data_IF_600704631094
#
_entry.id   IF_600704631094
#
_cell.length_a   1.000
_cell.length_b   1.000
_cell.length_c   1.000
_cell.angle_alpha   90.00
_cell.angle_beta   90.00
_cell.angle_gamma   90.00
#
_symmetry.space_group_name_H-M   'P 1'
#
loop_
_entity.id
_entity.type
_entity.pdbx_description
1 polymer ?
#
# COMPACT_ATOMS: atom_id res chain seq x y z
N UNK A 1 -18.38 21.32 12.72
CA UNK A 1 -16.98 21.95 12.07
C UNK A 1 -16.02 20.96 11.86
N UNK A 2 -15.59 20.09 12.64
CA UNK A 2 -14.54 18.81 12.38
C UNK A 2 -14.75 17.85 11.46
N UNK A 3 -16.50 17.38 11.11
CA UNK A 3 -16.85 16.32 10.27
C UNK A 3 -16.23 16.67 8.98
N UNK A 4 -16.51 18.11 8.64
CA UNK A 4 -16.00 18.15 7.20
C UNK A 4 -14.90 18.50 6.56
N UNK A 5 -13.55 18.83 7.80
CA UNK A 5 -12.17 18.25 6.70
C UNK A 5 -11.73 17.14 7.04
N UNK A 6 -12.32 16.10 7.62
CA UNK A 6 -12.31 14.81 6.92
C UNK A 6 -12.74 14.64 5.84
N UNK A 7 -13.81 14.51 5.66
CA UNK A 7 -14.23 14.16 4.45
C UNK A 7 -13.95 15.03 2.92
N UNK A 8 -13.45 16.59 3.32
CA UNK A 8 -12.07 16.78 2.33
C UNK A 8 -10.98 16.57 2.30
N UNK A 9 -10.28 16.14 3.36
CA UNK A 9 -9.12 14.70 3.06
C UNK A 9 -9.12 13.51 1.99
N UNK A 10 -10.11 13.21 1.82
CA UNK A 10 -11.01 12.27 1.19
C UNK A 10 -10.52 12.56 -0.15
N UNK A 11 -11.44 13.96 -0.37
CA UNK A 11 -11.11 14.32 -1.91
C UNK A 11 -9.97 14.91 -2.56
N UNK A 12 -8.95 14.73 -1.75
CA UNK A 12 -7.53 15.21 -2.18
C UNK A 12 -6.49 13.76 -2.26
N UNK A 13 -7.19 12.68 -1.51
CA UNK A 13 -6.46 11.72 -2.19
C UNK A 13 -6.34 11.23 -3.09
N UNK A 14 -5.19 11.11 -4.24
CA UNK A 14 -4.80 10.82 -5.60
C UNK A 14 -5.59 8.93 -5.28
N UNK A 15 -6.14 8.86 -6.22
CA UNK A 15 -6.63 7.45 -6.62
C UNK A 15 -5.03 6.74 -7.26
N UNK A 16 -5.00 7.68 -7.98
CA UNK A 16 -3.64 6.81 -8.56
C UNK A 16 -2.55 6.94 -7.79
N UNK A 17 -2.09 7.79 -6.89
CA UNK A 17 -1.11 7.23 -5.86
C UNK A 17 -1.65 6.14 -5.05
N UNK A 18 -2.99 5.96 -4.53
CA UNK A 18 -3.01 4.94 -3.61
C UNK A 18 -2.35 3.85 -4.97
N UNK A 19 -3.03 3.51 -6.13
CA UNK A 19 -2.87 2.27 -6.71
C UNK A 19 -1.87 2.25 -6.78
N UNK A 20 -0.49 2.96 -7.15
CA UNK A 20 0.77 3.05 -7.23
C UNK A 20 1.57 2.08 -6.21
N UNK A 21 0.85 3.08 -4.65
CA UNK A 21 1.54 2.93 -3.18
C UNK A 21 0.95 1.66 -3.55
N UNK A 22 -0.13 1.02 -3.16
CA UNK A 22 -0.50 -0.17 -3.15
C UNK A 22 0.39 -1.69 -4.22
N UNK A 23 0.84 -1.35 -5.04
CA UNK A 23 1.55 -2.01 -5.58
C UNK A 23 2.78 -2.04 -5.22
N UNK A 24 3.57 -0.98 -4.73
CA UNK A 24 4.62 -0.78 -4.42
C UNK A 24 4.70 -1.71 -3.34
N UNK A 25 3.74 -1.82 -2.27
CA UNK A 25 3.34 -2.45 -0.65
C UNK A 25 3.41 -3.52 -0.76
N UNK A 26 3.07 -4.14 -2.11
CA UNK A 26 2.17 -5.69 -2.42
C UNK A 26 3.86 -6.55 -3.08
N UNK A 27 4.75 -5.34 -3.83
CA UNK A 27 6.13 -5.84 -4.16
C UNK A 27 6.71 -5.95 -3.00
N UNK A 28 7.18 -5.25 -2.36
CA UNK A 28 7.37 -5.30 -0.96
C UNK A 28 7.11 -6.47 -0.25
N UNK A 29 6.25 -7.09 0.33
CA UNK A 29 5.62 -7.99 0.63
C UNK A 29 6.31 -9.46 -0.08
N UNK A 30 6.31 -9.58 -1.44
CA UNK A 30 6.91 -10.48 -1.92
C UNK A 30 8.05 -11.36 -1.86
N UNK A 31 8.11 -12.58 -1.40
CA UNK A 31 9.29 -13.58 -0.34
C UNK A 31 10.83 -13.29 -1.15
N UNK A 32 11.05 -12.85 -0.31
CA UNK A 32 12.97 -12.52 -0.51
C UNK A 32 13.52 -13.72 0.10
N UNK A 33 14.76 -13.91 -0.61
CA UNK A 33 15.72 -14.99 0.06
C UNK A 33 16.27 -15.20 1.69
N UNK A 34 16.31 -13.95 1.74
CA UNK A 34 16.53 -13.44 3.55
C UNK A 34 15.48 -13.49 4.12
N UNK A 35 15.16 -14.02 5.21
CA UNK A 35 14.61 -14.37 5.87
C UNK A 35 14.49 -12.51 6.97
N UNK A 36 13.35 -11.80 6.41
CA UNK A 36 13.07 -10.45 6.97
C UNK A 36 12.33 -10.57 8.74
N UNK A 37 12.80 -9.54 9.86
CA UNK A 37 12.31 -9.59 10.76
C UNK A 37 10.67 -9.16 10.68
N UNK A 38 10.04 -8.71 11.28
CA UNK A 38 8.26 -8.70 11.18
C UNK A 38 8.30 -6.45 11.26
N UNK A 39 9.22 -6.42 11.70
CA UNK A 39 9.80 -4.65 12.16
C UNK A 39 9.99 -4.50 10.52
N UNK A 40 11.28 -5.47 10.15
CA UNK A 40 12.16 -4.96 9.01
C UNK A 40 11.06 -4.83 7.99
N UNK A 41 9.97 -5.90 7.49
CA UNK A 41 8.94 -6.23 6.84
C UNK A 41 8.57 -4.63 6.31
N UNK A 42 7.74 -4.25 7.74
CA UNK A 42 6.97 -3.81 8.27
C UNK A 42 7.43 -2.09 7.44
N UNK A 43 8.38 -1.85 8.22
CA UNK A 43 8.93 -0.42 7.83
C UNK A 43 9.25 -0.71 6.20
N UNK A 44 9.94 -1.33 5.44
CA UNK A 44 10.26 -1.70 3.84
C UNK A 44 8.55 -1.50 3.16
N UNK A 45 7.45 -2.38 3.69
CA UNK A 45 6.53 -2.15 3.16
C UNK A 45 5.51 -0.51 3.08
N UNK A 46 5.64 0.00 3.99
CA UNK A 46 5.50 1.44 4.56
C UNK A 46 6.03 2.42 3.88
N UNK A 47 7.53 1.78 3.61
CA UNK A 47 8.44 3.18 2.66
C UNK A 47 8.10 2.96 1.31
N UNK A 48 7.80 1.84 0.60
CA UNK A 48 7.64 1.41 -0.87
C UNK A 48 5.79 2.24 -0.84
N UNK A 49 5.15 1.71 0.03
CA UNK A 49 4.23 2.12 0.14
C UNK A 49 4.07 3.74 -0.30
N UNK A 50 4.80 4.78 0.29
CA UNK A 50 5.01 6.32 0.68
C UNK A 50 5.78 6.65 -0.65
N UNK A 51 6.76 5.70 -1.13
CA UNK A 51 7.37 5.96 -2.34
C UNK A 51 6.32 5.42 -3.39
N UNK A 52 5.31 4.95 -3.69
CA UNK A 52 4.59 4.65 -4.68
C UNK A 52 3.26 5.43 -4.91
N UNK A 53 3.01 5.93 -3.59
CA UNK A 53 2.28 6.92 -3.82
C UNK A 53 2.67 8.53 -3.99
N UNK A 54 3.92 8.75 -3.88
CA UNK A 54 4.26 9.84 -3.80
C UNK A 54 4.69 10.02 -5.53
N UNK A 55 4.81 8.98 -6.34
CA UNK A 55 5.31 8.62 -7.61
C UNK A 55 3.79 8.73 -8.05
N UNK A 56 3.10 8.30 -7.92
CA UNK A 56 1.65 8.68 -8.42
C UNK A 56 0.58 10.30 -7.67
N UNK A 57 1.25 11.24 -7.35
CA UNK A 57 1.07 12.18 -6.85
C UNK A 57 1.81 13.26 -8.01
N UNK A 58 3.07 13.01 -7.86
CA UNK A 58 3.81 13.28 -8.75
C UNK A 58 3.54 13.15 -10.29
N UNK A 59 2.72 11.99 -10.40
CA UNK A 59 2.44 11.52 -12.00
C UNK A 59 1.04 12.61 -12.06
N UNK A 60 0.35 12.43 -11.55
CA UNK A 60 -0.92 13.70 -11.27
C UNK A 60 -0.62 14.69 -11.03
N UNK A 61 0.31 15.55 -10.72
CA UNK A 61 1.19 17.05 -10.46
C UNK A 61 1.38 17.28 -12.41
N UNK A 62 2.25 16.59 -12.91
CA UNK A 62 3.09 16.36 -14.20
C UNK A 62 1.48 16.69 -14.99
N UNK A 63 0.55 15.91 -15.02
CA UNK A 63 -0.65 15.69 -15.53
C UNK A 63 -1.41 16.78 -16.06
N UNK A 64 -1.06 17.58 -14.71
CA UNK A 64 -1.48 18.69 -14.54
C UNK A 64 -1.14 20.09 -15.39
N UNK A 65 0.43 19.97 -15.10
CA UNK A 65 1.34 20.73 -15.61
C UNK A 65 1.22 20.95 -17.03
N UNK A 66 1.14 19.58 -17.86
CA UNK A 66 1.12 19.61 -18.92
C UNK A 66 -0.55 19.92 -19.70
N UNK A 67 -1.17 20.43 -18.67
CA UNK A 67 -2.58 20.70 -19.21
C UNK A 67 -2.77 19.58 -20.12
N UNK A 68 -2.96 18.64 -19.52
CA UNK A 68 -3.77 17.04 -19.97
C UNK A 68 -5.30 17.39 -19.89
N UNK A 69 -6.10 16.80 -20.94
CA UNK A 69 -7.90 16.82 -20.24
C UNK A 69 -8.15 15.87 -19.09
N UNK A 70 -8.88 16.53 -18.14
CA UNK A 70 -9.28 15.80 -17.13
C UNK A 70 -10.19 15.21 -17.28
N UNK A 71 -10.93 14.00 -17.01
CA UNK A 71 -11.84 13.35 -16.74
C UNK A 71 -13.05 14.19 -16.08
N UNK A 72 -14.24 13.70 -16.53
CA UNK A 72 -15.21 15.07 -15.37
C UNK A 72 -15.43 14.47 -14.16
N UNK A 73 -16.07 14.56 -13.64
CA UNK A 73 -16.07 14.29 -11.93
C UNK A 73 -16.50 13.07 -11.68
N UNK A 74 -17.72 12.90 -12.40
CA UNK A 74 -18.64 11.64 -12.10
C UNK A 74 -17.47 10.30 -12.72
N UNK A 75 -17.20 10.35 -13.26
CA UNK A 75 -16.17 9.43 -14.09
C UNK A 75 -14.83 9.30 -12.89
N UNK A 76 -14.06 10.46 -12.72
CA UNK A 76 -13.22 10.23 -12.11
C UNK A 76 -13.25 10.24 -10.60
N UNK A 77 -14.77 10.10 -9.80
CA UNK A 77 -15.19 9.18 -8.73
C UNK A 77 -15.02 8.28 -8.79
N UNK A 78 -16.32 7.46 -9.89
CA UNK A 78 -16.28 5.90 -10.41
C UNK A 78 -14.56 5.09 -10.10
N UNK A 79 -14.10 5.98 -10.72
CA UNK A 79 -12.64 5.06 -11.24
C UNK A 79 -11.81 5.33 -9.67
N UNK A 80 -12.09 6.70 -8.88
CA UNK A 80 -11.61 6.51 -7.44
C UNK A 80 -12.00 5.66 -6.49
N UNK A 81 -13.75 5.04 -6.53
CA UNK A 81 -13.88 4.16 -5.88
C UNK A 81 -13.39 2.55 -6.72
N UNK A 82 -13.52 2.16 -7.87
CA UNK A 82 -12.83 1.17 -8.12
C UNK A 82 -11.92 0.86 -7.91
N UNK A 83 -10.27 1.66 -8.06
CA UNK A 83 -8.97 2.36 -7.45
C UNK A 83 -8.79 1.30 -5.43
N UNK A 84 -10.02 2.30 -4.88
CA UNK A 84 -9.71 1.85 -3.75
C UNK A 84 -10.44 0.19 -3.40
N UNK A 85 -11.44 -0.17 -3.99
CA UNK A 85 -11.71 -1.37 -3.96
C UNK A 85 -10.43 -2.55 -4.68
N UNK A 86 -10.09 -1.99 -5.44
CA UNK A 86 -8.79 -2.84 -6.35
C UNK A 86 -7.97 -2.85 -5.26
N UNK A 87 -7.57 -1.78 -5.15
CA UNK A 87 -6.18 -2.07 -3.83
C UNK A 87 -6.06 -2.55 -2.75
N UNK A 88 -7.44 -2.38 -1.80
CA UNK A 88 -8.17 -3.37 -0.70
C UNK A 88 -7.78 -4.40 -0.87
N UNK A 89 -8.22 -5.48 -2.19
CA UNK A 89 -8.87 -6.76 -2.44
C UNK A 89 -6.88 -7.06 -2.99
N UNK A 90 -6.61 -6.16 -3.68
CA UNK A 90 -4.94 -6.89 -3.67
C UNK A 90 -3.91 -7.03 -1.76
N UNK A 91 -4.26 -5.83 -1.39
CA UNK A 91 -3.62 -5.60 -0.09
C UNK A 91 -3.86 -6.87 0.23
N UNK A 92 -5.50 -6.88 0.99
CA UNK A 92 -6.08 -8.64 2.03
C UNK A 92 -5.57 -9.54 1.50
N UNK A 93 -5.09 -9.89 -0.13
CA UNK A 93 -4.79 -10.83 -1.25
C UNK A 93 -2.86 -11.42 -0.65
N UNK A 94 -2.70 -10.19 -0.66
CA UNK A 94 -1.00 -10.46 -0.52
C UNK A 94 -0.70 -10.41 0.91
N UNK A 95 -1.25 -9.53 2.25
CA UNK A 95 -1.44 -9.94 3.58
C UNK A 95 -1.51 -11.22 3.89
N UNK A 96 -2.84 -11.94 3.29
CA UNK A 96 -2.83 -13.28 3.23
C UNK A 96 -1.84 -14.46 2.76
N UNK A 97 -0.97 -14.57 1.76
CA UNK A 97 -0.01 -14.95 1.35
C UNK A 97 1.49 -14.73 1.75
N UNK A 98 1.66 -13.69 2.41
CA UNK A 98 2.74 -13.54 3.92
C UNK A 98 3.27 -14.37 4.59
N UNK A 99 2.44 -14.95 5.27
CA UNK A 99 2.63 -15.74 6.18
C UNK A 99 2.62 -17.55 5.82
N UNK A 100 2.30 -17.75 4.50
CA UNK A 100 2.24 -19.11 4.06
C UNK A 100 3.95 -18.79 3.13
N UNK A 101 4.32 -17.81 2.61
CA UNK A 101 5.39 -17.27 2.00
C UNK A 101 6.88 -17.36 2.95
N UNK A 102 6.54 -16.68 4.21
CA UNK A 102 7.56 -16.76 5.11
C UNK A 102 7.90 -18.34 5.51
N UNK A 103 6.37 -19.35 5.72
CA UNK A 103 6.70 -20.32 6.05
C UNK A 103 7.14 -21.59 5.25
N UNK A 104 7.50 -21.43 4.15
CA UNK A 104 7.98 -21.80 3.26
C UNK A 104 9.49 -21.17 3.00
N UNK A 105 9.88 -20.11 2.97
CA UNK A 105 10.93 -19.96 3.47
C UNK A 105 11.83 -20.68 4.59
N UNK A 106 10.58 -20.42 5.46
CA UNK A 106 11.56 -21.09 7.37
C UNK A 106 11.79 -22.38 7.10
N UNK A 107 10.47 -23.27 6.41
CA UNK A 107 11.27 -24.56 6.20
C UNK A 107 12.23 -24.81 5.35
N UNK A 108 12.57 -24.42 4.55
CA UNK A 108 13.75 -24.64 4.06
C UNK A 108 14.81 -24.40 4.21
N UNK A 109 14.92 -23.51 5.67
CA UNK A 109 15.43 -23.13 6.61
C UNK A 109 15.81 -23.82 7.70
N UNK A 110 14.95 -24.34 8.02
CA UNK A 110 14.77 -25.19 9.31
C UNK A 110 14.62 -24.91 10.43
N UNK A 111 13.66 -23.67 9.75
CA UNK A 111 13.68 -22.24 11.34
C UNK A 111 12.17 -22.78 11.64
N UNK A 112 11.51 -22.46 12.64
CA UNK A 112 9.83 -22.45 13.26
C UNK A 112 8.96 -21.64 12.13
N UNK A 113 7.70 -22.08 12.23
CA UNK A 113 6.90 -21.55 11.77
C UNK A 113 6.85 -20.39 12.31
N UNK A 114 5.85 -19.29 11.65
CA UNK A 114 5.51 -18.17 12.08
C UNK A 114 3.75 -18.48 12.31
N UNK A 115 3.04 -17.70 13.34
CA UNK A 115 2.17 -17.55 13.45
C UNK A 115 1.30 -16.37 12.79
N UNK A 116 0.34 -16.35 12.60
CA UNK A 116 -0.13 -15.11 11.76
C UNK A 116 -0.82 -13.87 12.26
N UNK A 117 -0.15 -14.18 14.24
CA UNK A 117 -0.46 -12.81 14.81
C UNK A 117 0.47 -12.20 14.25
N UNK A 118 1.76 -11.82 13.43
CA UNK A 118 2.50 -11.10 13.07
C UNK A 118 2.39 -10.12 11.61
N UNK A 119 0.85 -10.54 11.09
CA UNK A 119 0.38 -9.71 10.58
C UNK A 119 -0.13 -8.67 10.43
N UNK A 120 -0.74 -8.06 11.79
CA UNK A 120 -0.95 -6.92 12.43
C UNK A 120 0.23 -5.93 13.01
N UNK A 121 1.18 -6.25 13.26
CA UNK A 121 2.33 -6.01 13.52
C UNK A 121 2.87 -5.40 12.32
N UNK A 122 2.84 -6.19 11.10
CA UNK A 122 3.80 -5.52 9.66
C UNK A 122 2.26 -4.77 8.86
N UNK A 123 1.19 -4.68 9.41
CA UNK A 123 0.37 -3.80 8.94
C UNK A 123 0.42 -2.26 9.84
N UNK A 124 0.45 -2.45 11.00
CA UNK A 124 0.55 -1.33 11.45
C UNK A 124 1.72 -0.58 11.66
N UNK A 125 2.97 -1.23 11.98
CA UNK A 125 4.51 -0.61 11.36
C UNK A 125 4.11 -0.07 10.08
N UNK A 126 3.77 -0.86 8.81
CA UNK A 126 3.59 -0.22 7.90
C UNK A 126 3.10 1.02 7.31
N UNK A 127 1.90 1.02 8.44
CA UNK A 127 0.83 2.82 8.08
C UNK A 127 1.78 3.59 9.27
N UNK A 128 2.20 3.45 10.16
CA UNK A 128 2.81 3.97 10.69
C UNK A 128 4.50 4.53 10.01
N UNK A 129 5.19 3.65 9.29
CA UNK A 129 5.95 4.46 8.75
C UNK A 129 5.44 4.74 7.44
N UNK A 130 4.15 4.59 6.70
CA UNK A 130 3.33 5.42 5.97
C UNK A 130 3.41 7.02 6.23
N UNK A 131 2.73 7.01 7.74
CA UNK A 131 2.30 8.31 8.18
C UNK A 131 3.42 9.37 8.48
N UNK A 132 5.06 8.60 8.63
CA UNK A 132 5.67 9.63 8.86
C UNK A 132 6.60 10.17 7.96
N UNK A 133 6.45 9.14 6.96
CA UNK A 133 6.94 9.93 5.70
C UNK A 133 6.30 10.21 4.69
#
# INVERSE_FOLDING_TARGET
MRLHASLSAWRTLSGFGLLLGTLFFCAALTPSLLPRSTLSQGVLAGAALAAGYGLGVFARWLWRYLELAEPPERLRSRVNIAIAIVSAALATYFLSQVTGWQNSIRSLMGMSPVTSGHLLEVVMTALATFLIL
#
